data_IF_393554424836
#
_entry.id   IF_393554424836
#
_cell.length_a   1.000
_cell.length_b   1.000
_cell.length_c   1.000
_cell.angle_alpha   90.00
_cell.angle_beta   90.00
_cell.angle_gamma   90.00
#
_symmetry.space_group_name_H-M   'P 1'
#
loop_
_entity.id
_entity.type
_entity.pdbx_description
1 polymer ?
#
# COMPACT_ATOMS: atom_id res chain seq x y z
N UNK A 1 1.98 -15.50 -29.53
CA UNK A 1 0.63 -15.25 -29.08
C UNK A 1 0.88 -14.46 -28.71
N UNK A 2 0.67 -13.09 -28.48
CA UNK A 2 0.61 -11.61 -28.02
C UNK A 2 0.11 -11.82 -27.04
N UNK A 3 0.95 -11.82 -25.34
CA UNK A 3 0.81 -11.30 -24.41
C UNK A 3 0.09 -10.07 -24.80
N UNK A 4 -0.91 -10.02 -24.88
CA UNK A 4 -1.43 -8.51 -24.61
C UNK A 4 -1.80 -8.09 -23.34
N UNK A 5 -0.92 -7.03 -22.99
CA UNK A 5 -0.63 -6.32 -21.10
C UNK A 5 -1.82 -6.00 -21.02
N UNK A 6 -2.44 -6.69 -20.27
CA UNK A 6 -3.83 -6.96 -19.67
C UNK A 6 -3.62 -5.73 -18.37
N UNK A 7 -4.41 -4.78 -19.17
CA UNK A 7 -4.71 -3.73 -18.14
C UNK A 7 -5.17 -4.05 -16.44
N UNK A 8 -4.45 -3.09 -15.83
CA UNK A 8 -4.44 -3.27 -14.70
C UNK A 8 -5.34 -2.69 -13.90
N UNK A 9 -6.49 -2.99 -13.29
CA UNK A 9 -7.10 -2.16 -11.87
C UNK A 9 -6.14 -2.31 -10.64
N UNK A 10 -6.21 -1.04 -10.37
CA UNK A 10 -5.81 -0.54 -9.14
C UNK A 10 -6.30 0.03 -8.02
N UNK A 11 -6.74 -0.63 -6.48
CA UNK A 11 -7.78 -0.07 -5.75
C UNK A 11 -6.51 1.08 -5.05
N UNK A 12 -6.93 1.91 -4.23
CA UNK A 12 -6.28 2.67 -3.49
C UNK A 12 -7.21 3.46 -1.99
N UNK A 13 -6.69 2.94 -0.99
CA UNK A 13 -7.28 3.35 0.43
C UNK A 13 -6.10 3.91 1.14
N UNK A 14 -6.97 4.69 2.08
CA UNK A 14 -6.13 5.91 3.56
C UNK A 14 -6.69 5.65 4.29
N UNK A 15 -5.35 5.90 4.97
CA UNK A 15 -5.94 5.43 6.44
C UNK A 15 -5.13 6.82 7.45
N UNK A 16 -6.07 7.67 8.12
CA UNK A 16 -6.12 8.84 8.78
C UNK A 16 -6.99 8.69 10.30
N UNK A 17 -7.34 9.82 10.89
CA UNK A 17 -8.36 9.39 11.99
C UNK A 17 -9.77 8.45 11.15
N UNK A 18 -9.79 8.23 10.13
CA UNK A 18 -10.96 7.22 10.12
C UNK A 18 -10.50 6.59 8.74
N UNK A 19 -10.65 5.66 8.31
CA UNK A 19 -10.69 5.09 7.34
C UNK A 19 -11.15 5.14 6.19
N UNK A 20 -10.75 6.00 5.13
CA UNK A 20 -11.33 7.05 3.82
C UNK A 20 -10.63 5.97 2.77
N UNK A 21 -11.51 5.00 2.53
CA UNK A 21 -11.30 4.31 1.12
C UNK A 21 -11.28 5.17 -0.32
N UNK A 22 -10.49 5.61 -0.96
CA UNK A 22 -10.41 6.20 -1.69
C UNK A 22 -11.38 6.00 -2.72
N UNK A 23 -11.95 4.88 -2.92
CA UNK A 23 -12.87 4.14 -3.46
C UNK A 23 -13.02 4.34 -4.71
N UNK A 24 -11.93 4.46 -5.38
CA UNK A 24 -11.90 4.91 -6.98
C UNK A 24 -10.94 3.71 -7.81
N UNK A 25 -11.00 2.88 -8.35
CA UNK A 25 -10.72 1.62 -8.72
C UNK A 25 -10.37 2.82 -9.85
N UNK A 26 -9.00 2.71 -10.30
CA UNK A 26 -7.95 3.31 -11.66
C UNK A 26 -8.17 2.20 -12.62
N UNK A 27 -7.95 1.99 -13.64
CA UNK A 27 -7.52 1.36 -14.76
C UNK A 27 -6.01 2.00 -15.37
N UNK A 28 -5.02 0.99 -15.27
CA UNK A 28 -3.56 1.32 -15.80
C UNK A 28 -3.64 1.12 -17.19
N UNK A 29 -2.98 1.68 -18.38
CA UNK A 29 -3.25 1.49 -19.57
C UNK A 29 -1.81 0.69 -19.79
N UNK A 30 -2.23 -0.55 -20.72
CA UNK A 30 -1.32 -1.73 -20.88
C UNK A 30 -0.07 -1.16 -21.21
N UNK A 31 1.19 -2.13 -20.61
CA UNK A 31 2.47 -1.43 -20.70
C UNK A 31 2.97 -0.80 -19.58
N UNK A 32 1.99 -0.59 -18.63
CA UNK A 32 2.58 0.65 -17.56
C UNK A 32 3.43 -0.50 -16.34
N UNK A 33 4.29 0.68 -15.99
CA UNK A 33 4.98 -0.45 -14.88
C UNK A 33 4.31 0.07 -13.55
N UNK A 34 3.86 -1.40 -13.36
CA UNK A 34 2.47 -1.39 -12.06
C UNK A 34 3.32 -1.05 -10.63
N UNK A 35 4.20 -1.44 -10.88
CA UNK A 35 4.67 -1.21 -9.01
C UNK A 35 4.88 0.12 -9.29
N UNK A 36 5.69 0.97 -10.00
CA UNK A 36 5.44 2.40 -10.22
C UNK A 36 4.22 2.87 -10.01
N UNK A 37 3.56 2.97 -10.67
CA UNK A 37 1.88 3.18 -10.44
C UNK A 37 1.77 2.97 -9.04
N UNK A 38 1.88 1.79 -8.57
CA UNK A 38 1.26 1.90 -7.25
C UNK A 38 2.04 2.61 -5.77
N UNK A 39 3.49 2.86 -6.35
CA UNK A 39 3.79 3.48 -5.20
C UNK A 39 3.25 5.43 -5.78
N UNK A 40 3.21 5.75 -6.75
CA UNK A 40 2.77 6.97 -7.11
C UNK A 40 1.22 6.66 -6.49
N UNK A 41 0.08 6.39 -6.77
CA UNK A 41 -0.70 6.25 -6.03
C UNK A 41 -0.73 6.25 -4.50
N UNK A 42 -0.25 5.38 -4.12
CA UNK A 42 0.12 5.26 -2.29
C UNK A 42 0.59 6.56 -2.15
N UNK A 43 1.79 7.30 -2.55
CA UNK A 43 2.14 8.66 -2.00
C UNK A 43 1.34 9.59 -2.40
N UNK A 44 0.97 9.70 -3.62
CA UNK A 44 -0.53 10.56 -3.54
C UNK A 44 -1.15 10.70 -2.44
N UNK A 45 -1.53 9.67 -2.29
CA UNK A 45 -2.84 9.57 -0.54
C UNK A 45 -2.50 9.84 0.68
N UNK A 46 -1.41 10.06 0.97
CA UNK A 46 -0.48 10.08 2.23
C UNK A 46 -0.15 11.44 2.32
N UNK A 47 -0.22 11.93 3.42
CA UNK A 47 -0.19 13.69 3.35
C UNK A 47 1.87 13.71 3.85
N UNK A 48 2.30 14.63 3.20
CA UNK A 48 4.19 15.09 3.18
C UNK A 48 4.27 16.35 3.63
N UNK A 49 3.99 15.36 5.53
CA UNK A 49 4.17 16.74 6.41
C UNK A 49 5.74 16.74 7.00
N UNK A 50 6.14 17.95 7.16
CA UNK A 50 7.63 18.14 7.57
C UNK A 50 7.80 17.28 8.85
N UNK A 51 8.65 16.96 9.04
CA UNK A 51 9.05 15.84 10.54
C UNK A 51 8.53 14.52 10.64
N UNK A 52 7.69 14.32 9.73
CA UNK A 52 7.25 12.94 9.61
C UNK A 52 8.32 12.43 8.84
N UNK A 53 8.08 10.91 9.77
CA UNK A 53 9.12 9.56 8.86
C UNK A 53 8.03 8.97 8.05
N UNK A 54 8.89 8.73 6.59
CA UNK A 54 7.56 8.18 5.59
C UNK A 54 8.75 6.45 5.01
N UNK A 55 8.04 5.59 5.10
CA UNK A 55 8.29 4.48 4.35
C UNK A 55 6.87 3.86 3.44
N UNK A 56 7.89 3.04 2.32
CA UNK A 56 7.26 2.59 1.25
C UNK A 56 7.63 1.03 1.26
N UNK A 57 6.26 0.12 1.76
CA UNK A 57 6.19 -1.40 1.50
C UNK A 57 6.09 -1.84 0.33
N UNK A 58 6.69 -2.91 -0.61
CA UNK A 58 5.80 -3.03 -1.73
C UNK A 58 6.46 -4.96 -1.77
N UNK A 59 4.85 -5.48 -1.77
CA UNK A 59 5.07 -6.95 -1.28
C UNK A 59 4.67 -7.35 -2.88
N UNK A 60 4.68 -8.58 -2.88
CA UNK A 60 4.35 -9.38 -4.24
C UNK A 60 3.90 -10.60 -3.90
N UNK A 61 2.89 -11.34 -4.21
CA UNK A 61 2.68 -12.48 -4.00
C UNK A 61 3.82 -13.62 -5.03
N UNK A 62 4.24 -14.64 -3.99
CA UNK A 62 5.03 -15.59 -4.37
C UNK A 62 4.48 -16.81 -5.22
N UNK A 63 3.04 -17.26 -4.89
CA UNK A 63 2.37 -17.73 -4.68
C UNK A 63 0.36 -17.47 -4.81
N UNK A 64 -0.25 -18.21 -6.05
CA UNK A 64 -1.91 -18.21 -6.26
C UNK A 64 -2.45 -18.53 -4.68
N UNK A 65 -3.14 -17.53 -4.58
CA UNK A 65 -4.23 -17.64 -3.44
C UNK A 65 -3.84 -17.09 -1.88
N UNK A 66 -2.20 -16.05 -1.78
CA UNK A 66 -1.52 -15.66 -1.18
C UNK A 66 -2.16 -13.58 -1.03
N UNK A 67 -3.12 -13.52 -0.16
CA UNK A 67 -3.72 -12.43 0.28
C UNK A 67 -2.76 -11.34 0.69
N UNK A 68 -1.90 -10.65 -0.04
CA UNK A 68 -0.55 -9.44 0.39
C UNK A 68 -1.51 -8.65 0.37
N UNK A 69 -2.47 -8.32 -0.35
CA UNK A 69 -3.29 -6.68 -0.16
C UNK A 69 -4.18 -6.96 1.59
N UNK A 70 -4.53 -7.92 1.83
CA UNK A 70 -5.52 -7.75 3.19
C UNK A 70 -4.03 -7.96 4.24
N UNK A 71 -3.10 -8.35 4.50
CA UNK A 71 -1.90 -8.28 4.86
C UNK A 71 -1.47 -6.98 5.48
N UNK A 72 -1.28 -6.50 4.28
CA UNK A 72 -1.00 -4.79 4.34
C UNK A 72 -1.82 -4.03 4.75
N UNK A 73 -3.24 -4.05 4.92
CA UNK A 73 -4.60 -3.66 5.40
C UNK A 73 -4.56 -3.67 6.59
N UNK A 74 -4.11 -5.11 6.92
CA UNK A 74 -4.18 -5.19 8.48
C UNK A 74 -3.16 -4.63 9.52
N UNK A 75 -2.09 -4.72 8.44
CA UNK A 75 -0.79 -3.87 9.11
C UNK A 75 -1.02 -2.50 8.92
N UNK A 76 -1.55 -1.83 8.13
CA UNK A 76 -2.06 -0.34 8.31
C UNK A 76 -2.96 0.01 9.50
N UNK A 77 -3.72 -1.02 9.66
CA UNK A 77 -5.31 -0.94 10.67
C UNK A 77 -4.61 -0.55 11.99
N UNK A 78 -3.74 -1.73 12.48
CA UNK A 78 -3.22 -1.86 13.43
C UNK A 78 -1.93 -0.74 13.51
N UNK A 79 -1.47 -0.09 12.52
CA UNK A 79 -0.51 1.39 12.27
C UNK A 79 -1.19 2.64 12.79
N UNK A 80 -2.56 2.57 12.41
CA UNK A 80 -3.52 3.49 13.13
C UNK A 80 -4.16 3.53 14.62
N UNK A 81 -4.03 4.59 14.92
CA UNK A 81 -4.44 5.00 16.36
C UNK A 81 -4.03 6.82 17.19
N UNK A 82 -4.16 7.43 16.04
CA UNK A 82 -3.74 8.99 16.37
C UNK A 82 -3.69 9.80 15.11
N UNK A 83 -3.92 11.55 15.02
CA UNK A 83 -3.21 12.42 14.42
C UNK A 83 -1.77 12.42 13.65
N UNK A 84 -1.22 11.41 14.42
CA UNK A 84 0.39 11.71 13.66
C UNK A 84 0.96 10.27 12.75
N UNK A 85 -0.10 9.76 12.24
CA UNK A 85 -0.14 8.73 11.65
C UNK A 85 -1.14 8.76 10.62
N UNK A 86 -0.27 8.68 9.48
CA UNK A 86 -1.51 8.13 7.64
C UNK A 86 -0.55 7.23 7.16
N UNK A 87 -1.54 6.11 6.88
CA UNK A 87 -1.08 5.26 5.50
C UNK A 87 -1.75 5.39 4.33
N UNK A 88 -1.33 4.92 3.40
CA UNK A 88 -1.94 4.70 2.05
C UNK A 88 -1.71 2.95 1.34
N UNK A 89 -2.92 2.03 1.35
CA UNK A 89 -2.61 1.05 0.21
C UNK A 89 -3.04 1.19 -1.14
N UNK A 90 -2.42 0.83 -2.31
CA UNK A 90 -2.73 0.51 -3.39
C UNK A 90 -2.47 -0.91 -3.45
N UNK A 91 -3.35 -1.61 -4.16
CA UNK A 91 -3.33 -3.10 -4.54
C UNK A 91 -4.09 -3.27 -6.18
N UNK A 92 -3.31 -4.09 -6.78
CA UNK A 92 -3.60 -4.66 -8.12
C UNK A 92 -4.91 -5.65 -7.77
N UNK A 93 -6.08 -5.50 -8.43
CA UNK A 93 -7.53 -6.59 -7.96
C UNK A 93 -7.30 -7.64 -8.64
N UNK A 94 -6.17 -7.83 -9.42
CA UNK A 94 -5.73 -9.66 -9.11
C UNK A 94 -5.09 -10.01 -7.56
N UNK A 95 -4.69 -8.85 -6.68
CA UNK A 95 -3.76 -9.53 -5.64
C UNK A 95 -2.32 -9.74 -5.97
N UNK A 96 -2.16 -9.66 -7.43
CA UNK A 96 -0.52 -9.73 -7.51
C UNK A 96 0.51 -9.00 -6.92
N UNK A 97 0.26 -7.61 -6.38
CA UNK A 97 1.27 -6.25 -5.77
C UNK A 97 0.41 -5.81 -5.16
N UNK A 98 0.73 -5.53 -4.01
CA UNK A 98 0.02 -4.31 -3.18
C UNK A 98 1.04 -3.38 -2.83
N UNK A 99 1.29 -2.29 -2.64
CA UNK A 99 1.88 -1.19 -2.26
C UNK A 99 1.36 -0.47 -0.67
N UNK A 100 2.04 -0.61 0.57
CA UNK A 100 1.56 0.17 1.44
C UNK A 100 2.70 1.32 2.02
N UNK A 101 2.07 2.60 1.95
CA UNK A 101 3.21 4.03 2.31
C UNK A 101 2.21 4.29 3.86
N UNK A 102 3.54 4.15 4.67
CA UNK A 102 3.35 4.67 6.24
C UNK A 102 3.66 6.22 6.23
N UNK A 103 2.99 6.71 6.91
CA UNK A 103 3.82 8.10 7.06
C UNK A 103 3.42 8.44 9.01
N UNK A 104 4.70 8.45 9.48
CA UNK A 104 4.48 8.88 10.93
C UNK A 104 5.28 10.11 11.44
N UNK A 105 5.09 10.97 12.27
CA UNK A 105 5.63 11.58 13.25
C UNK A 105 6.69 11.13 14.46
N UNK A 106 6.36 10.06 14.49
CA UNK A 106 7.28 9.04 15.62
C UNK A 106 8.01 7.99 14.58
N UNK A 107 9.34 7.61 14.31
CA UNK A 107 9.98 6.90 13.85
C UNK A 107 9.73 5.63 14.02
N UNK A 108 9.68 5.42 15.37
CA UNK A 108 8.79 3.90 15.91
C UNK A 108 8.43 3.38 15.27
N UNK A 109 7.10 4.00 15.12
CA UNK A 109 5.70 3.54 14.49
C UNK A 109 5.77 2.87 13.22
N UNK A 110 6.77 3.71 12.25
CA UNK A 110 6.79 3.19 11.10
C UNK A 110 8.18 1.60 11.09
N UNK A 111 9.06 1.82 11.82
CA UNK A 111 9.44 0.57 12.17
C UNK A 111 8.90 -0.59 12.66
N UNK A 112 7.72 -0.50 13.70
CA UNK A 112 6.83 -1.65 13.90
C UNK A 112 5.79 -1.82 12.90
N UNK A 113 5.73 -1.37 11.87
CA UNK A 113 5.50 -2.17 10.46
C UNK A 113 6.53 -2.67 9.61
N UNK A 114 7.57 -2.26 9.58
CA UNK A 114 8.95 -3.18 9.09
C UNK A 114 9.07 -4.09 9.78
N UNK A 115 9.00 -4.26 11.12
CA UNK A 115 9.16 -5.81 11.99
C UNK A 115 8.01 -6.45 11.56
N UNK A 116 6.65 -6.09 11.39
CA UNK A 116 5.44 -6.83 11.60
C UNK A 116 5.36 -7.93 10.06
N UNK A 117 6.24 -6.81 9.49
CA UNK A 117 6.37 -7.30 7.80
C UNK A 117 7.38 -8.26 7.48
N UNK A 118 8.26 -8.15 8.56
CA UNK A 118 9.71 -9.59 8.76
C UNK A 118 9.40 -10.83 9.06
N UNK A 119 7.70 -10.75 9.42
CA UNK A 119 7.83 -11.76 10.78
C UNK A 119 6.20 -12.27 9.95
N UNK A 120 5.63 -11.71 9.18
CA UNK A 120 4.78 -12.48 8.33
C UNK A 120 4.86 -13.50 7.09
N UNK A 121 6.16 -13.20 6.72
CA UNK A 121 6.93 -13.93 5.78
C UNK A 121 7.94 -14.81 6.38
N UNK A 122 7.87 -14.74 7.81
CA UNK A 122 8.37 -16.88 8.36
C UNK A 122 6.63 -17.77 8.02
#
# INVERSE_FOLDING_TARGET
MSDAALSRSVRVRSYRDAVRDAGKTFRLAPGVDVRAALKRSALAAVPKVEGWTMRVFTVERTRVGERVAALLDHLARRAMGGSDVAAALAATLDGACAVLVVAAKDPRRVEAVSSSLSRAGR
#
